data_IF_656626244641
#
_entry.id   IF_656626244641
#
_cell.length_a   1.000
_cell.length_b   1.000
_cell.length_c   1.000
_cell.angle_alpha   90.00
_cell.angle_beta   90.00
_cell.angle_gamma   90.00
#
_symmetry.space_group_name_H-M   'P 1'
#
loop_
_entity.id
_entity.type
_entity.pdbx_description
1 polymer ?
#
# COMPACT_ATOMS: atom_id res chain seq x y z
N UNK A 1 -3.03 -46.13 -24.01
CA UNK A 1 -1.76 -46.65 -24.14
C UNK A 1 -1.11 -45.98 -23.03
N UNK A 2 -1.35 -45.55 -21.70
CA UNK A 2 -0.59 -46.58 -20.44
C UNK A 2 0.42 -47.34 -20.57
N UNK A 3 1.42 -46.57 -19.96
CA UNK A 3 1.59 -47.06 -18.21
C UNK A 3 2.26 -45.98 -17.22
N UNK A 4 1.78 -45.58 -16.32
CA UNK A 4 2.56 -45.63 -15.27
C UNK A 4 3.35 -46.24 -14.54
N UNK A 5 4.19 -45.66 -13.96
CA UNK A 5 4.94 -46.31 -13.07
C UNK A 5 4.82 -46.32 -11.66
N UNK A 6 3.94 -46.65 -11.01
CA UNK A 6 3.43 -46.91 -9.46
C UNK A 6 4.46 -48.37 -8.73
N UNK A 7 5.49 -47.77 -7.55
CA UNK A 7 6.06 -48.92 -6.35
C UNK A 7 5.06 -48.53 -5.37
N UNK A 8 4.78 -50.20 -4.88
CA UNK A 8 4.17 -49.77 -3.75
C UNK A 8 4.25 -51.02 -3.05
N UNK A 9 4.62 -51.30 -2.03
CA UNK A 9 4.79 -52.27 -1.25
C UNK A 9 6.01 -53.13 -0.21
N UNK A 10 6.32 -52.89 0.96
CA UNK A 10 6.24 -53.88 1.81
C UNK A 10 6.59 -53.87 3.23
N UNK A 11 5.27 -53.61 3.75
CA UNK A 11 4.68 -54.26 5.28
C UNK A 11 5.13 -54.85 5.70
N UNK A 12 5.66 -55.15 7.09
CA UNK A 12 6.01 -55.65 8.64
C UNK A 12 5.62 -55.56 9.36
N UNK A 13 4.36 -56.07 9.81
CA UNK A 13 3.73 -55.94 10.89
C UNK A 13 4.50 -56.82 11.95
N UNK A 14 4.24 -56.33 13.64
CA UNK A 14 4.20 -57.33 14.40
C UNK A 14 3.79 -56.68 15.58
N UNK A 15 2.86 -56.62 15.99
CA UNK A 15 2.22 -57.42 17.08
C UNK A 15 2.45 -56.86 18.63
N UNK A 16 1.78 -56.01 18.99
CA UNK A 16 0.78 -56.07 20.56
C UNK A 16 1.50 -56.36 22.14
N UNK A 17 1.05 -55.65 22.50
CA UNK A 17 0.82 -55.77 24.10
C UNK A 17 1.14 -54.88 25.18
N UNK A 18 -0.15 -54.84 25.62
CA UNK A 18 -0.93 -54.41 26.57
C UNK A 18 -0.47 -55.34 28.03
N UNK A 19 0.35 -54.53 28.66
CA UNK A 19 0.38 -55.11 30.31
C UNK A 19 -0.04 -54.43 31.28
N UNK A 20 -1.22 -54.52 32.52
CA UNK A 20 -1.08 -53.42 33.47
C UNK A 20 -0.82 -54.56 34.59
N UNK A 21 0.04 -53.63 35.80
CA UNK A 21 0.70 -54.94 36.70
C UNK A 21 1.20 -53.50 37.70
N UNK A 22 0.51 -53.66 38.99
CA UNK A 22 0.44 -53.15 39.96
C UNK A 22 1.57 -52.86 41.15
N UNK A 23 1.57 -52.33 41.99
CA UNK A 23 2.01 -52.28 42.99
C UNK A 23 3.48 -51.51 43.51
N UNK A 24 3.88 -50.66 44.26
CA UNK A 24 2.98 -50.44 45.56
C UNK A 24 3.84 -49.18 46.10
N UNK A 25 3.37 -48.25 47.17
CA UNK A 25 3.04 -48.00 48.60
C UNK A 25 2.33 -46.77 49.01
N UNK A 26 1.10 -46.69 49.54
CA UNK A 26 1.07 -45.40 50.09
C UNK A 26 0.69 -45.56 51.40
N UNK A 27 1.86 -44.64 52.28
CA UNK A 27 2.19 -44.62 53.34
C UNK A 27 0.97 -44.30 54.46
N UNK A 28 -0.19 -44.87 55.03
CA UNK A 28 -0.67 -44.65 55.77
C UNK A 28 -0.45 -44.95 57.28
N UNK A 29 -0.65 -44.23 58.08
CA UNK A 29 0.03 -43.42 58.92
C UNK A 29 -0.58 -42.12 59.65
N UNK A 30 -1.97 -41.95 59.41
CA UNK A 30 -2.74 -40.76 59.73
C UNK A 30 -3.96 -40.91 60.11
N UNK A 31 -4.79 -42.37 60.37
CA UNK A 31 -6.00 -42.11 60.74
C UNK A 31 -5.90 -43.49 62.02
N UNK A 32 -6.07 -43.09 63.36
CA UNK A 32 -6.83 -44.10 64.50
C UNK A 32 -7.11 -42.97 65.37
N UNK A 33 -8.14 -42.91 65.49
CA UNK A 33 -9.33 -42.27 66.91
C UNK A 33 -9.90 -41.55 66.81
N UNK A 34 -11.20 -42.16 66.62
CA UNK A 34 -12.34 -42.26 66.34
C UNK A 34 -13.03 -42.43 68.58
N UNK A 35 -13.12 -41.81 69.49
CA UNK A 35 -14.38 -42.16 69.91
C UNK A 35 -14.69 -40.63 71.15
N UNK A 36 -15.81 -40.29 71.22
CA UNK A 36 -16.94 -40.16 71.59
C UNK A 36 -16.27 -39.37 73.25
N UNK A 37 -16.38 -38.11 73.43
CA UNK A 37 -16.84 -37.76 74.69
C UNK A 37 -17.56 -36.16 74.21
N UNK A 38 -18.68 -35.76 75.09
CA UNK A 38 -19.66 -35.00 75.29
C UNK A 38 -19.56 -33.71 75.46
N UNK A 39 -20.16 -32.94 75.34
CA UNK A 39 -20.48 -31.20 75.51
C UNK A 39 -19.03 -30.05 75.61
N UNK A 40 -19.51 -29.28 74.62
CA UNK A 40 -20.07 -27.94 75.32
C UNK A 40 -20.33 -27.20 74.15
N UNK A 41 -21.62 -26.52 73.72
CA UNK A 41 -22.26 -25.25 73.34
C UNK A 41 -21.84 -24.40 73.20
N UNK A 42 -20.88 -23.94 72.29
CA UNK A 42 -20.76 -22.70 71.96
C UNK A 42 -21.47 -22.30 70.64
N UNK A 43 -22.58 -21.69 70.34
CA UNK A 43 -23.45 -21.52 68.70
C UNK A 43 -22.45 -20.17 68.43
N UNK A 44 -21.85 -20.12 67.13
CA UNK A 44 -22.16 -18.81 66.20
C UNK A 44 -22.20 -19.40 64.61
N UNK A 45 -23.01 -18.51 64.35
CA UNK A 45 -23.54 -18.68 62.76
C UNK A 45 -22.94 -19.19 61.33
N UNK A 46 -23.30 -20.04 61.21
CA UNK A 46 -23.27 -19.92 59.36
C UNK A 46 -23.73 -18.85 58.89
N UNK A 47 -23.10 -17.82 58.43
CA UNK A 47 -23.07 -17.76 56.35
C UNK A 47 -22.17 -17.10 55.77
N UNK A 48 -21.04 -17.49 55.44
CA UNK A 48 -19.78 -16.62 54.78
C UNK A 48 -20.08 -17.39 53.10
N UNK A 49 -20.33 -18.98 52.99
CA UNK A 49 -20.84 -19.65 51.76
C UNK A 49 -22.02 -18.81 50.59
N UNK A 50 -22.61 -17.93 50.96
CA UNK A 50 -24.04 -17.81 49.87
C UNK A 50 -23.35 -16.08 49.73
N UNK A 51 -22.22 -15.70 49.72
CA UNK A 51 -21.82 -14.29 49.41
C UNK A 51 -21.04 -14.15 48.28
N UNK A 52 -20.22 -15.47 47.54
CA UNK A 52 -19.42 -15.66 46.84
C UNK A 52 -19.44 -15.76 45.93
N UNK A 53 -20.20 -16.85 45.85
CA UNK A 53 -21.16 -17.54 44.21
C UNK A 53 -21.77 -16.06 43.52
N UNK A 54 -22.46 -15.14 44.02
CA UNK A 54 -23.33 -14.73 43.58
C UNK A 54 -22.39 -13.49 43.45
N UNK A 55 -20.84 -13.17 43.80
CA UNK A 55 -20.08 -12.37 43.33
C UNK A 55 -19.34 -12.92 42.36
N UNK A 56 -19.00 -13.86 42.34
CA UNK A 56 -18.27 -14.67 41.18
C UNK A 56 -19.01 -14.51 39.74
N UNK A 57 -20.39 -14.72 39.97
CA UNK A 57 -21.53 -14.78 39.12
C UNK A 57 -21.42 -13.56 38.43
N UNK A 58 -21.33 -12.64 39.19
CA UNK A 58 -21.93 -11.11 39.01
C UNK A 58 -20.63 -10.42 38.03
N UNK A 59 -19.04 -10.92 38.51
CA UNK A 59 -17.79 -10.59 38.17
C UNK A 59 -18.14 -11.18 36.79
N UNK A 60 -18.13 -12.63 36.70
CA UNK A 60 -18.40 -13.50 34.96
C UNK A 60 -19.32 -12.62 34.07
N UNK A 61 -20.46 -12.15 34.67
CA UNK A 61 -21.66 -11.61 33.58
C UNK A 61 -21.14 -10.16 33.35
N UNK A 62 -20.44 -9.76 34.60
CA UNK A 62 -20.04 -8.02 34.53
C UNK A 62 -18.88 -8.80 32.97
N UNK A 63 -18.02 -9.28 33.15
CA UNK A 63 -16.52 -9.59 32.16
C UNK A 63 -17.73 -10.22 31.22
N UNK A 64 -18.52 -10.74 30.87
CA UNK A 64 -19.09 -11.40 29.43
C UNK A 64 -20.38 -10.31 29.07
N UNK A 65 -20.94 -9.50 29.55
CA UNK A 65 -21.88 -8.42 29.49
C UNK A 65 -21.38 -6.89 29.10
N UNK A 66 -20.09 -7.01 29.86
CA UNK A 66 -19.28 -5.30 30.06
C UNK A 66 -17.84 -5.59 29.81
N UNK A 67 -17.41 -6.19 29.24
CA UNK A 67 -16.46 -6.47 28.01
C UNK A 67 -17.07 -5.75 26.81
N UNK A 68 -17.07 -4.58 26.44
CA UNK A 68 -17.42 -4.14 25.42
C UNK A 68 -15.65 -4.31 25.25
N UNK A 69 -15.20 -4.96 24.49
CA UNK A 69 -13.44 -5.18 24.09
C UNK A 69 -13.51 -3.45 23.11
N UNK A 70 -13.33 -2.80 24.02
CA UNK A 70 -12.93 -1.82 22.63
C UNK A 70 -11.57 -2.00 21.74
N UNK A 71 -12.19 -1.92 20.67
CA UNK A 71 -11.30 -2.71 19.58
C UNK A 71 -10.71 -1.36 19.09
N UNK A 72 -8.91 -0.79 19.63
CA UNK A 72 -8.79 0.30 18.60
C UNK A 72 -8.81 0.63 17.67
N UNK A 73 -9.07 -0.68 16.47
CA UNK A 73 -9.37 -0.39 15.30
C UNK A 73 -10.63 0.35 14.97
N UNK A 74 -12.01 0.58 15.84
CA UNK A 74 -12.84 1.02 15.54
C UNK A 74 -13.03 2.46 15.59
N UNK A 75 -11.82 3.28 15.28
CA UNK A 75 -11.82 4.68 15.59
C UNK A 75 -11.82 4.88 14.13
N UNK A 76 -12.45 5.97 13.61
CA UNK A 76 -12.52 6.90 12.53
C UNK A 76 -11.46 7.43 12.54
N UNK A 77 -11.10 7.44 10.90
CA UNK A 77 -9.57 7.87 10.08
C UNK A 77 -9.78 9.56 10.28
N UNK A 78 -10.99 9.83 10.35
CA UNK A 78 -11.25 11.53 10.83
C UNK A 78 -12.61 11.75 11.74
N UNK A 79 -12.02 12.43 12.31
CA UNK A 79 -13.49 12.56 13.40
C UNK A 79 -14.29 13.62 12.90
N UNK A 80 -15.40 13.57 13.71
CA UNK A 80 -16.77 14.43 13.48
C UNK A 80 -16.53 15.92 12.84
N UNK A 81 -15.58 16.59 13.52
CA UNK A 81 -15.09 17.50 13.60
C UNK A 81 -14.36 17.90 11.72
N UNK A 82 -13.98 16.81 11.00
CA UNK A 82 -13.01 17.01 9.87
C UNK A 82 -11.63 16.64 10.32
N UNK A 83 -11.17 16.42 11.72
CA UNK A 83 -9.71 16.73 11.88
C UNK A 83 -9.30 15.01 11.27
N UNK A 84 -8.90 14.58 10.82
CA UNK A 84 -7.76 13.52 10.47
C UNK A 84 -6.33 13.38 11.14
N UNK A 85 -6.48 11.90 11.91
CA UNK A 85 -5.63 11.79 12.74
C UNK A 85 -4.04 11.71 11.93
N UNK A 86 -3.92 11.40 10.37
CA UNK A 86 -2.24 11.70 10.35
C UNK A 86 -2.43 12.78 8.89
N UNK A 87 -1.67 13.73 8.66
CA UNK A 87 -1.27 14.40 7.93
C UNK A 87 -1.37 13.77 6.30
N UNK A 88 -1.97 14.30 5.51
CA UNK A 88 -1.05 13.53 4.00
C UNK A 88 -0.15 13.69 3.33
N UNK A 89 0.42 15.11 4.06
CA UNK A 89 1.88 14.94 3.56
C UNK A 89 3.08 15.21 4.55
N UNK A 90 2.55 14.52 5.88
CA UNK A 90 3.69 14.39 6.87
C UNK A 90 3.90 12.64 6.60
N UNK A 91 5.23 12.16 6.57
CA UNK A 91 5.52 10.57 6.75
C UNK A 91 5.11 9.91 8.28
N UNK A 92 4.14 8.76 7.41
CA UNK A 92 3.46 8.55 8.71
C UNK A 92 3.22 6.83 8.64
N UNK A 93 3.74 6.01 9.16
CA UNK A 93 3.19 4.69 8.82
C UNK A 93 1.85 4.39 8.85
N UNK A 94 1.37 3.26 8.89
CA UNK A 94 -0.09 2.75 8.66
C UNK A 94 -0.43 2.67 9.79
N UNK A 95 -1.47 3.77 11.15
CA UNK A 95 -1.44 3.46 11.98
C UNK A 95 -3.11 2.79 12.62
N UNK A 96 -3.50 2.66 13.66
CA UNK A 96 -4.86 2.39 14.26
C UNK A 96 -5.89 3.27 13.89
N UNK A 97 -5.85 3.79 13.29
CA UNK A 97 -6.92 4.85 12.83
C UNK A 97 -6.54 4.46 11.15
N UNK A 98 -5.84 4.64 10.55
CA UNK A 98 -5.78 4.01 9.10
C UNK A 98 -6.01 2.66 8.54
N UNK A 99 -5.43 1.83 9.59
CA UNK A 99 -6.23 0.30 9.69
C UNK A 99 -7.14 0.15 9.84
N UNK A 100 -8.52 -0.94 8.93
CA UNK A 100 -9.41 -1.30 9.37
C UNK A 100 -10.08 -2.48 10.56
N UNK A 101 -8.56 -2.98 10.62
CA UNK A 101 -8.92 -4.01 11.50
C UNK A 101 -7.03 -4.12 12.01
N UNK A 102 -6.91 -5.27 13.08
CA UNK A 102 -5.44 -5.65 13.69
C UNK A 102 -4.43 -6.04 12.46
N UNK A 103 -5.33 -7.44 11.95
CA UNK A 103 -4.90 -8.19 10.68
C UNK A 103 -4.52 -7.42 9.48
N UNK A 104 -5.21 -6.51 8.89
CA UNK A 104 -4.60 -5.39 7.97
C UNK A 104 -3.53 -4.45 8.50
N UNK A 105 -2.93 -3.86 9.62
CA UNK A 105 -2.19 -3.54 10.29
C UNK A 105 -0.88 -4.37 9.94
N UNK A 106 -1.20 -5.47 11.03
CA UNK A 106 0.12 -6.54 10.48
C UNK A 106 0.41 -7.15 9.21
N UNK A 107 -0.37 -7.36 8.16
CA UNK A 107 -0.59 -7.53 6.92
C UNK A 107 0.34 -6.61 6.14
N UNK A 108 0.00 -5.04 6.69
CA UNK A 108 1.25 -3.99 6.18
C UNK A 108 2.43 -3.98 6.30
N UNK A 109 2.60 -4.27 7.91
CA UNK A 109 3.89 -4.13 8.53
C UNK A 109 4.81 -5.38 7.63
N UNK A 110 4.29 -6.49 8.06
CA UNK A 110 5.09 -7.55 7.18
C UNK A 110 5.41 -7.50 5.71
N UNK A 111 4.57 -6.64 4.97
CA UNK A 111 4.45 -6.70 3.55
C UNK A 111 5.61 -5.67 3.28
N UNK A 112 5.68 -4.24 3.89
CA UNK A 112 6.27 -2.93 4.11
C UNK A 112 8.28 -4.07 4.16
N UNK A 113 8.45 -5.12 5.28
CA UNK A 113 9.36 -5.67 5.63
C UNK A 113 10.22 -6.51 4.02
N UNK A 114 9.00 -7.05 3.55
CA UNK A 114 9.18 -7.63 2.23
C UNK A 114 9.40 -6.86 1.40
N UNK A 115 8.86 -5.96 0.82
CA UNK A 115 9.09 -4.60 -0.18
C UNK A 115 10.41 -4.22 -0.17
N UNK A 116 10.84 -3.93 1.35
CA UNK A 116 12.26 -3.62 1.96
C UNK A 116 13.27 -4.54 1.35
N UNK A 117 13.25 -5.90 1.47
CA UNK A 117 14.04 -7.10 0.40
C UNK A 117 14.13 -6.90 -0.57
N UNK A 118 12.65 -6.83 -1.54
CA UNK A 118 12.67 -6.93 -2.74
C UNK A 118 13.36 -5.44 -3.49
N UNK A 119 13.70 -4.83 -2.55
CA UNK A 119 14.23 -3.73 -2.99
C UNK A 119 16.22 -3.31 -3.13
N UNK A 120 16.19 -4.10 -2.04
CA UNK A 120 17.28 -4.36 -1.31
C UNK A 120 18.17 -5.35 -2.58
N UNK A 121 17.62 -6.49 -3.07
CA UNK A 121 17.73 -7.71 -3.97
C UNK A 121 17.48 -7.06 -5.81
N UNK A 122 16.72 -6.40 -5.66
CA UNK A 122 16.41 -5.26 -7.46
C UNK A 122 17.99 -4.31 -7.16
N UNK A 123 18.13 -3.35 -6.22
CA UNK A 123 19.61 -2.47 -6.19
C UNK A 123 20.54 -3.35 -6.29
N UNK A 124 20.45 -4.60 -5.41
CA UNK A 124 21.82 -5.19 -6.18
C UNK A 124 22.16 -6.02 -7.40
N UNK A 125 21.07 -6.76 -7.88
CA UNK A 125 20.89 -6.86 -9.09
C UNK A 125 21.39 -6.41 -10.26
N UNK A 126 20.80 -4.93 -9.95
CA UNK A 126 21.18 -3.42 -10.59
C UNK A 126 22.73 -2.79 -10.74
N UNK A 127 23.15 -3.41 -9.52
CA UNK A 127 24.30 -2.90 -9.48
C UNK A 127 25.65 -3.76 -10.23
N UNK A 128 25.17 -5.44 -10.04
CA UNK A 128 26.05 -6.35 -10.30
C UNK A 128 26.21 -6.01 -11.99
N UNK A 129 24.70 -5.76 -12.83
CA UNK A 129 24.99 -5.48 -13.95
C UNK A 129 26.24 -3.91 -14.29
N UNK A 130 26.10 -3.12 -13.47
CA UNK A 130 27.33 -2.26 -14.18
C UNK A 130 29.08 -2.29 -13.62
N UNK A 131 28.60 -2.90 -12.15
CA UNK A 131 30.48 -3.72 -12.32
C UNK A 131 30.63 -5.13 -13.16
N UNK A 132 29.77 -5.54 -13.90
CA UNK A 132 30.40 -6.64 -15.02
C UNK A 132 30.52 -5.75 -15.98
N UNK A 133 30.04 -4.41 -16.51
CA UNK A 133 30.17 -3.90 -17.74
C UNK A 133 30.33 -2.66 -17.48
N UNK A 134 31.56 -2.05 -17.05
CA UNK A 134 32.00 -1.09 -16.48
C UNK A 134 32.85 -0.04 -17.65
N UNK A 135 33.26 -0.71 -18.92
CA UNK A 135 33.32 0.17 -20.41
C UNK A 135 32.41 0.00 -21.23
N UNK A 136 31.01 -0.28 -21.05
CA UNK A 136 30.03 -1.17 -22.43
C UNK A 136 28.73 0.09 -21.47
N UNK A 137 28.77 1.17 -21.79
CA UNK A 137 27.83 1.77 -21.08
C UNK A 137 26.72 1.29 -22.78
N UNK A 138 26.89 1.48 -23.47
CA UNK A 138 26.44 0.90 -25.10
C UNK A 138 25.40 -0.43 -25.32
N UNK A 139 25.89 -1.32 -23.91
CA UNK A 139 24.96 -2.12 -23.44
C UNK A 139 23.17 -1.90 -23.20
N UNK A 140 22.63 -2.90 -23.82
CA UNK A 140 21.14 -3.11 -23.80
C UNK A 140 20.94 -3.08 -22.20
N UNK A 141 21.38 -2.32 -20.83
CA UNK A 141 20.76 -2.32 -19.78
C UNK A 141 19.51 -2.32 -19.68
N UNK A 142 18.65 -3.14 -19.57
CA UNK A 142 17.21 -2.24 -19.26
C UNK A 142 16.81 -0.83 -18.61
N UNK A 143 16.40 -0.59 -18.64
CA UNK A 143 15.83 0.50 -17.98
C UNK A 143 14.74 0.26 -16.43
N UNK A 144 15.56 0.90 -15.94
CA UNK A 144 14.43 1.20 -14.57
C UNK A 144 13.15 1.39 -14.26
N UNK A 145 12.02 0.78 -14.17
CA UNK A 145 11.11 1.38 -14.06
C UNK A 145 10.33 1.12 -12.35
N UNK A 146 10.43 2.00 -11.86
CA UNK A 146 9.96 2.35 -10.16
C UNK A 146 8.44 2.08 -10.45
N UNK A 147 7.48 1.23 -9.92
CA UNK A 147 5.94 1.39 -9.56
C UNK A 147 5.76 1.87 -8.43
N UNK A 148 5.18 3.20 -7.73
CA UNK A 148 5.06 3.18 -6.66
C UNK A 148 3.52 3.73 -6.48
N UNK A 149 3.15 3.34 -5.50
CA UNK A 149 1.74 3.45 -5.67
C UNK A 149 0.75 2.47 -4.24
N UNK A 150 -0.40 2.47 -4.71
CA UNK A 150 -1.40 1.48 -3.52
C UNK A 150 -1.61 0.12 -3.93
N UNK A 151 -2.69 0.04 -3.85
CA UNK A 151 -3.71 -1.21 -4.02
C UNK A 151 -3.83 -1.33 -5.89
N UNK A 152 -3.68 -0.06 -6.28
CA UNK A 152 -3.75 -0.64 -7.94
C UNK A 152 -2.73 -0.63 -8.36
N UNK A 153 -1.35 -0.17 -7.71
CA UNK A 153 -0.07 0.12 -8.45
C UNK A 153 0.54 -1.90 -7.77
N UNK A 154 -0.28 -2.06 -6.41
CA UNK A 154 0.47 -3.26 -6.02
C UNK A 154 -0.20 -4.51 -7.07
N UNK A 155 -1.19 -4.43 -7.83
CA UNK A 155 -2.01 -5.18 -8.85
C UNK A 155 -1.27 -5.80 -9.92
N UNK A 156 0.05 -4.99 -10.15
CA UNK A 156 0.94 -5.14 -11.27
C UNK A 156 1.66 -6.94 -10.55
N UNK A 157 1.65 -6.92 -9.47
CA UNK A 157 2.42 -8.41 -8.22
C UNK A 157 0.84 -9.51 -8.22
N UNK A 158 -0.06 -9.28 -9.13
CA UNK A 158 -1.34 -9.56 -8.34
C UNK A 158 -1.97 -9.48 -6.61
N UNK A 159 -1.39 -8.85 -6.20
CA UNK A 159 -1.14 -9.05 -4.55
C UNK A 159 -2.30 -7.84 -4.34
N UNK A 160 -2.80 -8.13 -3.17
CA UNK A 160 -3.05 -6.90 -1.79
C UNK A 160 -2.24 -6.59 -0.68
N UNK A 161 -1.63 -6.49 -0.24
CA UNK A 161 -0.61 -6.84 0.46
C UNK A 161 0.29 -7.60 0.93
N UNK A 162 0.54 -8.10 -0.41
CA UNK A 162 1.19 -9.49 -0.54
C UNK A 162 0.85 -10.69 -0.59
N UNK A 163 -0.61 -10.20 -0.61
CA UNK A 163 -1.65 -11.66 -0.70
C UNK A 163 -2.44 -11.77 -1.97
N UNK A 164 -2.32 -12.94 -2.85
CA UNK A 164 -2.69 -13.00 -3.99
C UNK A 164 -4.62 -12.37 -4.23
N UNK A 165 -4.55 -12.02 -5.06
CA UNK A 165 -6.59 -11.22 -5.35
C UNK A 165 -6.77 -11.50 -6.76
N UNK A 166 -7.61 -12.13 -6.55
CA UNK A 166 -8.31 -12.49 -7.84
C UNK A 166 -8.85 -11.27 -8.53
N UNK A 167 -9.10 -10.15 -8.30
CA UNK A 167 -9.24 -8.85 -8.82
C UNK A 167 -7.85 -8.49 -10.27
N UNK A 168 -6.57 -8.94 -9.59
CA UNK A 168 -5.91 -8.72 -9.85
C UNK A 168 -5.58 -9.51 -10.84
N UNK A 169 -5.94 -11.00 -11.29
CA UNK A 169 -5.30 -11.93 -11.70
C UNK A 169 -5.08 -11.45 -13.86
N UNK A 170 -3.95 -12.12 -13.87
CA UNK A 170 -3.65 -11.60 -15.03
C UNK A 170 -2.68 -10.37 -15.44
N UNK A 171 -3.27 -9.63 -14.41
CA UNK A 171 -2.22 -8.24 -14.25
C UNK A 171 -0.52 -8.57 -14.49
N UNK A 172 -0.09 -9.26 -14.07
CA UNK A 172 1.49 -9.84 -13.81
C UNK A 172 1.79 -9.77 -15.47
N UNK A 173 1.07 -10.49 -16.45
CA UNK A 173 1.50 -11.05 -17.31
C UNK A 173 1.37 -9.73 -18.36
N UNK A 174 0.44 -8.87 -18.02
CA UNK A 174 0.16 -7.89 -18.90
C UNK A 174 1.47 -6.58 -18.60
N UNK A 175 2.15 -6.83 -17.42
CA UNK A 175 3.34 -6.33 -16.98
C UNK A 175 4.56 -7.00 -17.89
N UNK A 176 4.78 -8.13 -17.56
CA UNK A 176 5.61 -9.13 -17.99
C UNK A 176 5.53 -8.60 -20.26
N UNK A 177 4.63 -8.36 -20.78
CA UNK A 177 4.09 -8.08 -22.13
C UNK A 177 4.78 -6.93 -22.33
N UNK A 178 4.32 -5.64 -21.79
CA UNK A 178 4.28 -4.61 -22.46
C UNK A 178 4.91 -3.66 -21.27
N UNK A 179 5.73 -4.60 -20.27
CA UNK A 179 6.68 -3.11 -19.33
C UNK A 179 8.05 -4.26 -18.78
N UNK A 180 8.16 -5.19 -19.28
CA UNK A 180 9.45 -6.24 -19.20
C UNK A 180 10.70 -5.65 -19.78
N UNK A 181 11.65 -6.78 -19.76
CA UNK A 181 13.14 -6.94 -20.52
C UNK A 181 12.21 -7.10 -21.65
N UNK A 182 11.29 -7.40 -22.88
CA UNK A 182 10.61 -7.39 -24.33
C UNK A 182 10.57 -6.31 -24.54
N UNK A 183 10.52 -5.02 -23.57
CA UNK A 183 10.44 -3.78 -24.00
C UNK A 183 11.63 -2.82 -23.25
N UNK A 184 12.34 -3.38 -23.43
CA UNK A 184 13.58 -2.44 -22.78
C UNK A 184 13.54 -1.96 -21.25
N UNK A 185 12.74 -2.82 -20.34
CA UNK A 185 12.64 -2.25 -19.07
C UNK A 185 12.57 -3.15 -18.07
N UNK A 186 12.79 -2.63 -16.83
CA UNK A 186 13.34 -3.41 -15.90
C UNK A 186 12.44 -2.97 -14.53
N UNK A 187 11.00 -3.67 -14.74
CA UNK A 187 9.61 -3.08 -13.44
C UNK A 187 9.80 -3.69 -11.94
N UNK A 188 9.84 -3.18 -11.02
CA UNK A 188 9.69 -3.24 -9.72
C UNK A 188 8.65 -2.70 -9.08
N UNK A 189 7.37 -3.86 -8.62
CA UNK A 189 6.16 -3.32 -7.87
C UNK A 189 6.55 -2.87 -6.52
N UNK A 190 6.61 -1.99 -6.27
CA UNK A 190 6.30 -1.15 -4.84
C UNK A 190 5.11 -0.55 -3.90
N UNK A 191 4.00 -0.95 -4.90
CA UNK A 191 2.79 -0.65 -4.20
C UNK A 191 2.39 -1.34 -3.07
N UNK A 192 1.75 -0.75 -2.54
CA UNK A 192 1.37 -1.60 -0.93
C UNK A 192 -0.70 -0.82 -0.92
N UNK A 193 -1.21 -2.04 -0.95
CA UNK A 193 -2.91 -2.29 -0.62
C UNK A 193 -3.41 -1.07 0.26
N UNK A 194 -4.24 -0.36 0.23
CA UNK A 194 -4.80 0.82 1.17
C UNK A 194 -3.92 1.96 1.54
N UNK A 195 -2.68 1.74 0.80
CA UNK A 195 -1.80 3.00 1.28
C UNK A 195 -2.82 4.56 0.62
N UNK A 196 -1.95 5.46 1.81
CA UNK A 196 -2.43 7.02 1.80
C UNK A 196 -0.69 7.77 1.12
N UNK A 197 -1.12 8.67 0.72
CA UNK A 197 0.29 9.77 0.61
C UNK A 197 1.50 9.61 1.54
N UNK A 198 0.55 9.52 2.86
CA UNK A 198 1.99 10.07 3.74
C UNK A 198 2.56 8.12 4.46
N UNK A 199 1.45 7.34 3.61
CA UNK A 199 1.75 6.11 4.18
C UNK A 199 3.20 5.61 3.30
N UNK A 200 3.26 5.88 1.77
CA UNK A 200 4.18 6.17 1.15
C UNK A 200 4.88 6.99 1.03
N UNK A 201 5.13 8.00 1.56
CA UNK A 201 6.06 9.02 2.12
C UNK A 201 7.17 8.21 3.31
N UNK A 202 6.35 8.12 4.42
CA UNK A 202 7.21 6.95 5.75
C UNK A 202 7.94 6.06 4.90
N UNK A 203 7.39 4.36 3.98
CA UNK A 203 8.30 3.73 3.07
C UNK A 203 9.53 4.58 1.95
N UNK A 204 9.09 5.18 1.50
CA UNK A 204 10.24 6.26 0.78
C UNK A 204 11.68 6.70 1.88
N UNK A 205 10.81 7.14 2.67
CA UNK A 205 12.07 7.51 3.58
C UNK A 205 12.81 6.44 4.41
N UNK A 206 12.02 5.19 4.06
CA UNK A 206 12.39 4.14 5.32
C UNK A 206 13.21 3.10 4.49
N UNK A 207 13.59 3.02 2.80
CA UNK A 207 14.52 2.46 2.49
C UNK A 207 13.68 1.67 1.31
N UNK A 208 12.37 2.12 1.26
CA UNK A 208 11.69 1.35 -0.20
C UNK A 208 11.79 2.02 -1.06
N UNK A 209 12.77 3.00 -1.98
CA UNK A 209 13.53 3.62 -2.52
C UNK A 209 14.72 3.33 -3.23
N UNK A 210 14.81 2.69 -3.94
CA UNK A 210 16.36 2.30 -4.03
C UNK A 210 16.09 1.68 -5.71
N UNK A 211 17.12 2.33 -6.83
CA UNK A 211 17.34 1.54 -8.13
C UNK A 211 18.33 1.04 -8.43
N UNK A 212 19.43 1.38 -7.60
CA UNK A 212 20.57 0.71 -7.22
C UNK A 212 21.30 1.74 -5.99
N UNK A 213 22.53 0.45 -5.88
CA UNK A 213 23.16 0.93 -4.59
C UNK A 213 25.15 1.38 -5.33
N UNK A 214 24.81 2.25 -6.37
CA UNK A 214 25.96 3.36 -7.11
C UNK A 214 26.48 3.68 -6.04
N UNK A 215 27.10 2.78 -5.24
CA UNK A 215 28.45 4.10 -4.17
C UNK A 215 30.03 3.64 -4.87
N UNK A 216 30.18 5.10 -5.18
CA UNK A 216 31.75 4.83 -5.44
C UNK A 216 32.36 3.37 -5.40
N UNK A 217 33.03 3.23 -6.22
CA UNK A 217 34.77 2.69 -6.67
C UNK A 217 35.39 3.80 -5.96
N UNK A 218 35.22 4.48 -5.43
CA UNK A 218 35.75 6.10 -5.30
C UNK A 218 36.03 6.59 -3.80
N UNK A 219 34.97 5.69 -2.46
CA UNK A 219 35.54 5.96 -1.36
C UNK A 219 35.89 4.77 -0.74
N UNK A 220 37.59 4.02 -1.33
CA UNK A 220 38.28 3.27 -0.71
C UNK A 220 39.37 4.19 0.18
N UNK A 221 38.92 4.74 1.40
CA UNK A 221 39.63 5.42 2.21
C UNK A 221 38.78 6.15 3.45
N UNK A 222 38.11 5.65 4.26
CA UNK A 222 38.33 6.16 5.55
C UNK A 222 37.32 5.28 6.87
N UNK A 223 38.10 4.61 7.87
CA UNK A 223 37.62 4.60 9.16
C UNK A 223 37.19 5.22 9.88
N UNK A 224 36.17 5.56 10.36
CA UNK A 224 35.58 6.11 11.74
C UNK A 224 34.41 5.69 11.85
N UNK A 225 34.06 4.91 13.30
CA UNK A 225 32.28 4.50 14.07
C UNK A 225 31.91 6.24 13.87
N UNK A 226 30.77 6.35 13.76
CA UNK A 226 30.13 7.44 13.69
C UNK A 226 28.13 6.59 13.21
N UNK A 227 27.39 6.76 14.43
CA UNK A 227 25.89 6.66 13.90
C UNK A 227 25.54 7.96 13.50
N UNK A 228 25.71 8.04 11.82
CA UNK A 228 24.53 8.92 11.16
C UNK A 228 24.79 8.30 9.69
N UNK A 229 23.35 9.24 9.37
CA UNK A 229 22.97 8.78 7.66
C UNK A 229 24.08 9.22 6.85
N UNK A 230 25.08 8.52 5.88
CA UNK A 230 25.81 8.92 5.30
C UNK A 230 26.14 8.26 4.46
N UNK A 231 26.19 7.68 3.26
CA UNK A 231 26.27 6.75 2.23
C UNK A 231 25.16 6.67 1.06
N UNK A 232 25.99 7.62 -0.16
CA UNK A 232 25.59 8.35 -1.23
C UNK A 232 24.74 7.37 -2.03
N UNK A 233 23.21 8.09 -2.30
CA UNK A 233 22.27 7.02 -2.30
C UNK A 233 22.05 7.78 -4.18
N UNK A 234 22.59 6.52 -4.98
CA UNK A 234 23.03 7.22 -5.82
C UNK A 234 21.78 6.44 -6.92
N UNK A 235 21.38 6.95 -8.06
CA UNK A 235 20.14 6.15 -8.61
C UNK A 235 20.80 5.90 -9.93
N UNK A 236 20.21 5.16 -10.91
CA UNK A 236 20.45 5.38 -12.48
C UNK A 236 19.50 6.29 -12.98
N UNK A 237 20.71 7.35 -13.76
CA UNK A 237 19.88 8.62 -14.67
C UNK A 237 19.02 8.02 -15.39
N UNK A 238 18.77 6.93 -15.77
CA UNK A 238 17.84 6.52 -16.75
C UNK A 238 16.44 5.91 -16.21
N UNK A 239 16.40 6.08 -14.96
CA UNK A 239 14.90 5.42 -14.03
C UNK A 239 14.02 6.18 -13.50
N UNK A 240 12.99 5.21 -14.27
CA UNK A 240 11.87 6.08 -14.22
C UNK A 240 11.13 6.05 -13.34
N UNK A 241 10.26 6.85 -12.32
CA UNK A 241 9.70 6.51 -11.46
C UNK A 241 8.32 6.98 -11.89
N UNK A 242 7.05 6.08 -11.65
CA UNK A 242 6.15 6.18 -12.40
C UNK A 242 5.22 6.10 -10.72
N UNK A 243 4.38 7.28 -10.33
CA UNK A 243 3.28 7.55 -9.29
C UNK A 243 1.88 7.15 -9.77
N UNK A 244 1.21 6.53 -8.83
CA UNK A 244 -0.08 6.05 -8.96
C UNK A 244 -0.57 6.47 -7.02
N UNK A 245 -1.00 7.54 -6.75
CA UNK A 245 -1.59 7.18 -5.10
C UNK A 245 -2.58 8.40 -4.93
N UNK A 246 -3.23 8.23 -3.90
CA UNK A 246 -4.14 9.33 -3.54
C UNK A 246 -5.69 9.21 -3.58
N UNK A 247 -6.06 8.01 -4.21
CA UNK A 247 -7.39 7.46 -4.22
C UNK A 247 -8.04 6.70 -2.55
N UNK A 248 -7.13 6.61 -2.04
CA UNK A 248 -7.31 6.11 -0.85
C UNK A 248 -7.38 6.93 0.66
N UNK A 249 -6.82 7.95 -0.25
CA UNK A 249 -6.81 9.99 0.79
C UNK A 249 -8.19 9.91 0.75
N UNK A 250 -8.60 10.17 -0.16
CA UNK A 250 -10.38 10.63 -0.81
C UNK A 250 -11.38 9.76 0.02
N UNK A 251 -10.73 8.16 -0.42
CA UNK A 251 -11.60 7.01 0.47
C UNK A 251 -11.66 6.92 2.04
N UNK A 252 -10.86 7.25 2.56
CA UNK A 252 -10.76 7.53 4.04
C UNK A 252 -11.03 8.80 4.46
N UNK A 253 -11.83 9.75 3.46
CA UNK A 253 -12.60 10.99 3.76
C UNK A 253 -11.27 12.12 3.94
N UNK A 254 -9.94 11.99 3.57
CA UNK A 254 -9.59 13.53 3.30
C UNK A 254 -9.73 14.10 2.66
N UNK A 255 -9.94 15.53 2.36
CA UNK A 255 -10.44 16.71 1.05
C UNK A 255 -9.33 16.71 0.51
N UNK A 256 -9.76 17.02 -0.91
CA UNK A 256 -8.63 17.24 -2.08
C UNK A 256 -7.85 18.12 -2.02
N UNK A 257 -7.87 18.89 -1.15
CA UNK A 257 -6.49 20.24 -0.62
C UNK A 257 -5.62 19.30 -0.17
N UNK A 258 -5.92 18.51 0.76
CA UNK A 258 -4.86 17.72 1.85
C UNK A 258 -4.41 16.45 0.69
N UNK A 259 -4.85 16.28 -0.02
CA UNK A 259 -4.86 14.56 -0.68
C UNK A 259 -3.94 15.42 -1.90
N UNK A 260 -4.20 16.77 -2.28
CA UNK A 260 -3.21 17.62 -3.75
C UNK A 260 -1.58 17.18 -2.46
N UNK A 261 -1.99 18.21 -1.36
CA UNK A 261 -0.76 18.01 -0.73
C UNK A 261 0.22 17.18 -0.54
N UNK A 262 -0.49 15.73 -0.42
CA UNK A 262 -0.04 14.76 -0.19
C UNK A 262 1.06 13.92 -1.23
N UNK A 263 -0.12 14.50 -2.55
CA UNK A 263 0.52 13.63 -3.84
C UNK A 263 1.96 14.33 -4.23
N UNK A 264 1.80 15.52 -4.12
CA UNK A 264 2.55 16.59 -4.28
C UNK A 264 4.06 16.66 -3.45
N UNK A 265 3.93 16.23 -1.90
CA UNK A 265 5.09 15.86 -0.94
C UNK A 265 5.83 14.69 -1.71
N UNK A 266 4.84 13.48 -1.68
CA UNK A 266 5.49 12.33 -2.11
C UNK A 266 6.22 12.14 -3.94
N UNK A 267 5.90 12.97 -4.53
CA UNK A 267 6.35 13.31 -5.94
C UNK A 267 7.51 14.38 -5.88
N UNK A 268 7.41 15.23 -5.01
CA UNK A 268 8.83 16.35 -4.24
C UNK A 268 9.71 15.36 -3.73
N UNK A 269 9.73 14.99 -2.78
CA UNK A 269 10.53 14.27 -2.24
C UNK A 269 11.34 12.57 -3.07
N UNK A 270 10.62 12.34 -4.07
CA UNK A 270 11.19 11.82 -5.38
C UNK A 270 12.24 12.63 -6.20
N UNK A 271 11.77 13.57 -6.18
CA UNK A 271 12.87 14.53 -7.13
C UNK A 271 13.94 15.38 -6.44
N UNK A 272 13.66 15.70 -4.97
CA UNK A 272 14.75 15.82 -4.11
C UNK A 272 16.01 14.85 -4.29
N UNK A 273 15.61 13.48 -3.86
CA UNK A 273 16.05 12.39 -3.22
C UNK A 273 17.27 11.73 -4.87
N UNK A 274 16.41 12.03 -5.69
CA UNK A 274 16.99 12.09 -7.69
C UNK A 274 17.20 13.95 -8.25
N UNK A 275 17.75 14.40 -7.22
CA UNK A 275 18.32 15.83 -8.18
C UNK A 275 19.45 15.84 -8.76
N UNK A 276 20.50 14.79 -8.50
CA UNK A 276 21.84 14.43 -8.58
C UNK A 276 21.30 13.94 -10.14
N UNK A 277 20.46 13.23 -10.46
CA UNK A 277 20.39 11.95 -11.51
C UNK A 277 19.29 12.61 -12.52
N UNK A 278 19.36 11.94 -13.88
CA UNK A 278 18.45 12.36 -14.81
C UNK A 278 17.17 11.89 -15.02
N UNK A 279 16.48 11.16 -13.45
CA UNK A 279 15.27 10.44 -13.37
C UNK A 279 14.32 11.08 -13.93
N UNK A 280 13.50 10.26 -14.30
CA UNK A 280 11.85 11.20 -14.74
C UNK A 280 10.80 10.73 -13.87
N UNK A 281 9.91 11.33 -13.49
CA UNK A 281 8.84 10.65 -12.71
C UNK A 281 7.65 11.04 -13.39
N UNK A 282 6.82 9.95 -13.70
CA UNK A 282 5.31 9.93 -14.46
C UNK A 282 4.64 9.71 -13.17
N UNK A 283 3.88 10.99 -13.05
CA UNK A 283 2.89 10.82 -11.65
C UNK A 283 1.04 10.72 -12.36
N UNK A 284 0.77 9.67 -12.31
CA UNK A 284 -0.65 9.80 -12.92
C UNK A 284 -1.69 10.29 -12.29
N UNK A 285 -2.45 10.98 -13.02
CA UNK A 285 -3.95 11.82 -12.04
C UNK A 285 -4.67 10.71 -11.05
N UNK A 286 -5.49 10.42 -10.02
CA UNK A 286 -6.02 9.72 -9.24
C UNK A 286 -7.44 9.42 -10.29
N UNK A 287 -7.16 7.88 -10.54
CA UNK A 287 -8.66 7.61 -11.89
C UNK A 287 -9.94 7.98 -10.98
N UNK A 288 -10.78 8.04 -11.83
CA UNK A 288 -12.00 7.69 -11.42
C UNK A 288 -12.37 6.20 -10.74
N UNK A 289 -13.68 6.81 -9.93
CA UNK A 289 -13.78 5.04 -9.04
C UNK A 289 -15.44 5.47 -9.03
N UNK A 290 -16.06 4.42 -8.96
CA UNK A 290 -17.78 4.46 -8.77
C UNK A 290 -18.03 3.71 -7.79
N UNK A 291 -17.66 3.45 -6.46
CA UNK A 291 -17.84 2.71 -5.30
C UNK A 291 -18.28 3.71 -4.46
N UNK A 292 -18.44 5.16 -4.99
CA UNK A 292 -19.19 5.98 -4.01
C UNK A 292 -20.34 5.36 -3.06
N UNK A 293 -21.37 4.55 -3.61
CA UNK A 293 -22.69 4.30 -2.84
C UNK A 293 -22.43 3.29 -1.60
N UNK A 294 -20.81 2.93 -1.70
CA UNK A 294 -20.82 1.77 -0.85
C UNK A 294 -19.83 2.77 0.51
N UNK A 295 -19.18 3.52 -0.34
CA UNK A 295 -17.86 4.52 0.64
C UNK A 295 -18.50 5.53 1.33
N UNK A 296 -19.49 6.41 0.42
CA UNK A 296 -19.81 7.74 0.46
C UNK A 296 -20.24 7.70 2.10
N UNK A 297 -21.28 6.90 2.24
CA UNK A 297 -22.01 6.97 3.76
C UNK A 297 -21.33 7.07 4.83
N UNK A 298 -20.29 6.37 5.02
CA UNK A 298 -19.67 5.81 5.98
C UNK A 298 -18.72 6.80 5.96
N UNK A 299 -18.51 7.85 5.72
CA UNK A 299 -17.75 9.08 5.71
C UNK A 299 -18.54 10.13 5.98
N UNK A 300 -19.34 10.41 6.27
CA UNK A 300 -20.81 11.07 6.43
C UNK A 300 -21.31 10.84 7.91
N UNK A 301 -21.11 11.71 8.73
CA UNK A 301 -19.97 12.66 8.81
C UNK A 301 -18.88 12.25 9.24
N UNK A 302 -17.95 13.50 8.80
CA UNK A 302 -17.61 15.16 8.79
C UNK A 302 -18.04 14.72 7.22
N UNK A 303 -17.95 14.32 6.30
CA UNK A 303 -17.99 14.58 4.49
C UNK A 303 -19.45 14.23 3.97
N UNK A 304 -20.57 14.93 4.04
CA UNK A 304 -21.28 15.27 4.15
C UNK A 304 -21.74 16.30 2.66
N UNK A 305 -22.60 15.88 2.19
CA UNK A 305 -23.58 16.96 1.13
C UNK A 305 -24.01 18.39 1.42
N UNK A 306 -24.79 17.99 2.00
CA UNK A 306 -25.39 19.13 3.63
C UNK A 306 -24.59 19.61 4.52
N UNK A 307 -25.13 20.65 5.34
CA UNK A 307 -24.46 21.55 6.32
C UNK A 307 -25.41 20.72 7.30
N UNK A 308 -25.94 20.02 7.61
CA UNK A 308 -26.76 19.54 8.58
C UNK A 308 -25.72 18.22 9.23
N UNK A 309 -24.56 17.41 8.00
CA UNK A 309 -24.12 16.27 8.39
C UNK A 309 -24.81 14.75 8.25
N UNK A 310 -26.11 15.04 7.13
CA UNK A 310 -26.97 14.39 7.32
C UNK A 310 -26.78 13.37 5.94
N UNK A 311 -26.59 14.07 4.59
CA UNK A 311 -27.04 13.79 3.47
C UNK A 311 -25.19 13.01 2.87
N UNK A 312 -24.73 11.67 2.61
CA UNK A 312 -23.79 11.87 2.03
C UNK A 312 -23.57 12.02 0.78
N UNK A 313 -22.56 12.32 0.01
CA UNK A 313 -21.99 12.85 -0.93
C UNK A 313 -22.71 11.80 -1.96
N UNK A 314 -22.80 11.64 -3.52
CA UNK A 314 -23.19 10.50 -4.50
C UNK A 314 -22.14 10.17 -5.00
N UNK A 315 -21.13 10.82 -5.08
CA UNK A 315 -19.86 10.59 -6.30
C UNK A 315 -18.40 11.29 -6.22
N UNK A 316 -17.70 10.11 -6.30
CA UNK A 316 -16.29 10.76 -5.74
C UNK A 316 -15.81 11.42 -7.01
N UNK A 317 -16.58 11.29 -8.11
CA UNK A 317 -15.92 12.06 -9.72
C UNK A 317 -15.89 13.85 -9.06
N UNK A 318 -16.28 14.43 -8.57
CA UNK A 318 -16.14 15.69 -8.31
C UNK A 318 -14.58 16.28 -7.49
N UNK A 319 -14.36 15.28 -6.10
CA UNK A 319 -13.48 15.76 -5.36
C UNK A 319 -12.13 14.86 -5.97
N UNK A 320 -12.52 14.16 -7.08
CA UNK A 320 -11.17 13.68 -7.71
C UNK A 320 -10.84 14.66 -8.82
N UNK A 321 -11.99 15.35 -9.70
CA UNK A 321 -11.39 16.21 -10.52
C UNK A 321 -10.87 17.20 -9.71
N UNK A 322 -11.36 18.09 -8.76
CA UNK A 322 -10.60 18.63 -7.92
C UNK A 322 -9.12 18.36 -7.53
N UNK A 323 -8.58 17.36 -7.25
CA UNK A 323 -7.49 16.84 -7.26
C UNK A 323 -6.72 16.90 -8.01
N UNK A 324 -7.25 16.12 -9.30
CA UNK A 324 -6.78 16.31 -10.93
C UNK A 324 -5.75 17.96 -11.33
N UNK A 325 -7.37 18.72 -11.05
CA UNK A 325 -6.72 20.28 -11.63
C UNK A 325 -5.70 20.80 -10.78
N UNK A 326 -5.46 20.41 -9.50
CA UNK A 326 -5.04 21.44 -8.39
C UNK A 326 -3.45 20.11 -8.61
N UNK A 327 -3.02 19.16 -9.30
CA UNK A 327 -2.13 18.40 -9.39
C UNK A 327 -1.57 19.18 -10.57
N UNK A 328 -2.16 19.02 -11.90
CA UNK A 328 -1.95 20.21 -12.73
C UNK A 328 -0.91 21.29 -12.73
N UNK A 329 -1.67 22.31 -11.71
CA UNK A 329 -0.94 23.38 -11.33
C UNK A 329 0.54 23.33 -10.41
N UNK A 330 0.36 22.16 -9.21
CA UNK A 330 1.26 21.35 -8.61
C UNK A 330 2.60 21.62 -9.41
N UNK A 331 2.31 20.06 -10.37
CA UNK A 331 3.26 19.50 -11.33
C UNK A 331 3.94 20.70 -11.99
N UNK A 332 3.24 21.49 -12.39
CA UNK A 332 3.91 22.64 -13.34
C UNK A 332 4.82 23.33 -12.33
N UNK A 333 4.50 23.89 -11.20
CA UNK A 333 5.67 24.64 -10.39
C UNK A 333 6.79 23.80 -9.76
N UNK A 334 6.51 22.10 -9.64
CA UNK A 334 7.67 21.19 -9.12
C UNK A 334 8.16 21.04 -10.59
N UNK A 335 7.96 21.21 -11.68
CA UNK A 335 8.66 21.13 -13.12
C UNK A 335 9.75 22.33 -13.10
N UNK A 336 9.06 23.40 -13.00
CA UNK A 336 10.03 24.48 -12.68
C UNK A 336 11.09 24.99 -11.86
N UNK A 337 10.86 23.81 -10.72
CA UNK A 337 11.50 24.38 -9.63
C UNK A 337 12.78 23.69 -9.60
N UNK A 338 12.60 22.17 -10.57
CA UNK A 338 13.09 21.05 -10.50
C UNK A 338 14.07 21.15 -12.07
N UNK A 339 13.55 21.69 -13.03
CA UNK A 339 13.98 21.99 -14.29
C UNK A 339 15.95 21.78 -13.95
N UNK A 340 16.82 21.37 -15.14
CA UNK A 340 18.05 21.21 -15.30
C UNK A 340 18.60 22.56 -15.31
N UNK A 341 19.34 23.29 -14.48
CA UNK A 341 20.05 24.92 -14.83
C UNK A 341 20.63 24.57 -16.44
N UNK A 342 19.58 25.57 -17.19
CA UNK A 342 20.00 25.88 -18.58
C UNK A 342 21.29 25.84 -18.42
N UNK A 343 22.61 25.04 -18.98
CA UNK A 343 23.91 25.89 -19.30
C UNK A 343 23.91 26.89 -20.38
N UNK A 344 23.14 28.32 -19.88
CA UNK A 344 23.54 28.84 -21.10
C UNK A 344 23.30 30.22 -20.64
N UNK A 345 24.06 30.93 -19.80
CA UNK A 345 23.97 32.27 -19.40
C UNK A 345 25.21 32.65 -20.29
N UNK A 346 24.43 32.81 -21.61
CA UNK A 346 25.23 33.29 -22.81
C UNK A 346 24.37 34.83 -23.02
N UNK A 347 24.96 35.59 -22.71
CA UNK A 347 24.66 36.70 -23.22
C UNK A 347 23.00 37.31 -23.71
N UNK A 348 22.73 37.96 -22.52
CA UNK A 348 21.47 39.05 -23.19
C UNK A 348 22.26 39.30 -24.09
N UNK A 349 22.15 39.38 -25.64
CA UNK A 349 21.81 40.31 -26.62
C UNK A 349 21.40 39.35 -27.91
N UNK A 350 20.73 38.62 -28.21
CA UNK A 350 20.16 38.03 -29.56
C UNK A 350 18.99 37.95 -29.54
N UNK A 351 18.27 38.43 -31.26
CA UNK A 351 16.96 38.56 -31.31
C UNK A 351 16.25 37.14 -31.45
N UNK A 352 15.20 37.30 -31.32
CA UNK A 352 13.63 36.17 -31.35
C UNK A 352 13.27 35.85 -32.62
N UNK A 353 14.38 34.97 -33.10
CA UNK A 353 13.86 33.73 -34.15
C UNK A 353 15.19 32.92 -34.57
N UNK A 354 14.90 32.14 -33.45
CA UNK A 354 14.90 30.09 -34.01
C UNK A 354 14.22 29.62 -33.14
N UNK A 355 13.65 28.47 -33.12
CA UNK A 355 12.96 27.58 -33.06
C UNK A 355 13.57 26.08 -33.46
N UNK A 356 14.94 26.01 -32.77
CA UNK A 356 15.41 25.12 -32.91
C UNK A 356 16.36 24.66 -31.82
N UNK A 357 15.26 24.56 -30.15
CA UNK A 357 16.24 24.33 -29.03
C UNK A 357 15.81 23.17 -28.98
N UNK A 358 16.79 21.86 -28.90
CA UNK A 358 16.29 20.59 -28.53
C UNK A 358 16.19 20.93 -26.76
N UNK A 359 14.94 21.10 -26.47
CA UNK A 359 14.16 21.23 -24.95
C UNK A 359 14.62 20.18 -24.15
N UNK A 360 14.79 19.59 -23.74
CA UNK A 360 15.15 17.94 -22.94
C UNK A 360 13.69 18.06 -22.43
N UNK A 361 12.76 16.54 -22.47
CA UNK A 361 11.98 16.32 -21.91
C UNK A 361 12.20 16.60 -20.17
N UNK A 362 11.09 17.56 -19.47
CA UNK A 362 10.37 17.59 -18.34
C UNK A 362 10.65 16.59 -17.58
N UNK A 363 11.54 16.28 -16.27
CA UNK A 363 11.63 15.44 -15.56
C UNK A 363 10.39 15.15 -14.64
N UNK A 364 9.25 15.85 -14.16
CA UNK A 364 7.83 15.65 -14.23
C UNK A 364 7.03 15.68 -15.11
N UNK A 365 5.88 14.73 -15.50
CA UNK A 365 4.70 15.35 -16.09
C UNK A 365 3.88 14.37 -15.35
N UNK A 366 2.82 14.90 -15.23
CA UNK A 366 1.23 14.62 -14.80
C UNK A 366 0.30 13.65 -16.50
N UNK A 367 0.20 13.15 -16.26
CA UNK A 367 -0.75 11.73 -17.04
C UNK A 367 -2.01 11.60 -17.09
N UNK A 368 -2.84 11.82 -17.93
CA UNK A 368 -4.33 11.34 -18.11
C UNK A 368 -4.38 10.44 -18.64
N UNK A 369 -4.70 9.16 -17.84
CA UNK A 369 -5.17 8.26 -18.32
C UNK A 369 -6.40 7.24 -18.14
N UNK A 370 -7.10 8.38 -17.08
CA UNK A 370 -8.20 8.15 -16.62
C UNK A 370 -9.47 7.85 -16.91
N UNK A 371 -9.29 9.01 -17.94
CA UNK A 371 -10.60 9.19 -19.32
C UNK A 371 -11.02 7.64 -19.53
N UNK A 372 -10.20 7.28 -20.12
CA UNK A 372 -10.76 5.64 -20.63
C UNK A 372 -11.69 4.82 -19.48
N UNK A 373 -11.81 4.57 -18.52
CA UNK A 373 -12.02 4.70 -17.37
C UNK A 373 -13.92 4.70 -17.15
N UNK A 374 -14.29 6.34 -17.89
CA UNK A 374 -15.82 6.48 -17.32
C UNK A 374 -16.68 6.10 -18.26
N UNK A 375 -17.33 5.60 -17.92
CA UNK A 375 -18.60 5.23 -18.48
C UNK A 375 -19.39 6.48 -19.64
N UNK A 376 -19.21 6.52 -20.87
CA UNK A 376 -19.55 7.73 -21.36
C UNK A 376 -21.56 7.71 -21.53
N UNK A 377 -22.12 6.72 -20.94
CA UNK A 377 -23.42 6.34 -20.94
C UNK A 377 -24.05 6.51 -19.90
N UNK A 378 -22.96 7.15 -18.49
CA UNK A 378 -23.82 6.71 -16.96
C UNK A 378 -24.40 8.42 -17.03
N UNK A 379 -25.24 8.26 -16.43
CA UNK A 379 -26.91 9.26 -16.18
C UNK A 379 -27.00 9.61 -15.06
N UNK A 380 -26.85 10.02 -14.00
CA UNK A 380 -26.74 10.87 -12.65
C UNK A 380 -28.17 10.80 -12.28
N UNK A 381 -28.89 10.96 -13.27
CA UNK A 381 -30.74 10.84 -13.10
C UNK A 381 -31.40 9.58 -13.01
N UNK A 382 -30.98 8.62 -13.64
CA UNK A 382 -31.06 7.26 -13.21
C UNK A 382 -30.70 6.29 -13.03
N UNK A 383 -29.95 7.15 -11.50
CA UNK A 383 -29.50 6.65 -10.42
C UNK A 383 -30.41 6.77 -8.82
N UNK A 384 -31.71 7.35 -9.59
CA UNK A 384 -32.61 7.60 -8.29
C UNK A 384 -33.97 6.75 -8.37
N UNK A 385 -34.48 6.22 -9.55
CA UNK A 385 -35.62 5.65 -9.95
C UNK A 385 -34.43 4.34 -10.44
N UNK A 386 -35.77 2.98 -10.25
CA UNK A 386 -35.02 1.69 -10.78
C UNK A 386 -34.96 1.91 -12.44
N UNK A 387 -34.34 1.02 -12.65
CA UNK A 387 -33.73 0.74 -14.28
C UNK A 387 -32.79 -0.69 -14.50
N UNK A 388 -33.78 -1.43 -15.08
CA UNK A 388 -33.52 -2.91 -15.23
C UNK A 388 -32.41 -3.27 -15.69
N UNK A 389 -31.62 -2.76 -15.69
CA UNK A 389 -30.39 -3.20 -16.89
C UNK A 389 -28.85 -3.18 -15.60
N UNK A 390 -29.13 -3.08 -14.83
CA UNK A 390 -27.82 -2.82 -13.60
C UNK A 390 -26.31 -2.30 -14.41
N UNK A 391 -26.30 -1.62 -15.33
CA UNK A 391 -24.78 -1.12 -16.23
C UNK A 391 -25.02 0.63 -15.91
N UNK A 392 -25.82 1.07 -15.21
CA UNK A 392 -25.25 2.25 -15.23
C UNK A 392 -24.46 2.70 -14.06
N UNK A 393 -23.01 2.75 -14.21
CA UNK A 393 -21.96 3.18 -13.44
C UNK A 393 -20.94 4.15 -13.86
N UNK A 394 -20.85 5.13 -13.23
CA UNK A 394 -20.01 5.99 -13.10
C UNK A 394 -18.65 5.73 -13.93
N UNK A 395 -17.89 4.47 -13.72
CA UNK A 395 -16.38 3.57 -14.13
C UNK A 395 -17.12 2.60 -15.27
N UNK A 396 -16.29 2.53 -15.59
CA UNK A 396 -16.70 1.15 -17.27
C UNK A 396 -16.82 -0.44 -16.12
N UNK A 397 -17.26 -1.03 -15.53
CA UNK A 397 -17.51 -2.42 -14.71
C UNK A 397 -16.37 -3.16 -15.67
N UNK A 398 -16.45 -3.46 -17.02
CA UNK A 398 -15.71 -4.44 -17.44
C UNK A 398 -14.04 -3.94 -17.38
N UNK A 399 -13.79 -2.36 -17.13
CA UNK A 399 -12.24 -2.48 -16.65
C UNK A 399 -11.87 -2.34 -15.29
N UNK A 400 -12.78 -1.96 -14.48
CA UNK A 400 -13.25 -1.89 -12.99
C UNK A 400 -14.01 -2.24 -12.61
N UNK A 401 -14.16 -4.08 -12.39
CA UNK A 401 -15.49 -4.91 -11.73
C UNK A 401 -16.09 -4.60 -10.50
N UNK A 402 -15.25 -4.00 -9.40
CA UNK A 402 -15.42 -3.57 -8.26
C UNK A 402 -15.41 -2.26 -8.24
N UNK A 403 -15.73 -1.49 -9.81
CA UNK A 403 -15.56 0.44 -9.50
C UNK A 403 -14.17 0.78 -8.54
N UNK A 404 -13.50 -0.03 -8.68
CA UNK A 404 -12.41 0.87 -8.13
C UNK A 404 -10.93 0.48 -8.78
N UNK A 405 -10.87 -0.56 -8.38
CA UNK A 405 -9.44 -1.51 -9.15
C UNK A 405 -9.79 -2.19 -10.40
N UNK A 406 -8.75 -1.37 -11.49
CA UNK A 406 -8.51 -1.86 -13.26
C UNK A 406 -8.12 -3.45 -12.81
N UNK A 407 -8.91 -4.26 -13.81
CA UNK A 407 -8.78 -5.42 -13.87
C UNK A 407 -7.43 -5.67 -15.03
N UNK A 408 -6.74 -7.01 -15.66
CA UNK A 408 -5.78 -6.72 -16.51
C UNK A 408 -6.09 -6.21 -17.96
N UNK A 409 -7.55 -6.18 -18.20
CA UNK A 409 -7.58 -5.30 -19.84
C UNK A 409 -7.96 -4.07 -19.10
N UNK A 410 -8.20 -3.57 -17.64
CA UNK A 410 -7.49 -1.92 -17.14
C UNK A 410 -6.46 -1.82 -17.31
N UNK A 411 -5.38 -2.62 -16.68
CA UNK A 411 -3.83 -2.70 -16.61
C UNK A 411 -3.19 -2.49 -17.94
N UNK A 412 -3.81 -2.79 -19.13
CA UNK A 412 -3.32 -3.22 -20.38
C UNK A 412 -3.04 -1.30 -20.82
N UNK A 413 -4.61 -0.92 -20.63
CA UNK A 413 -4.49 0.93 -20.76
C UNK A 413 -3.73 1.60 -20.04
N UNK A 414 -3.32 1.35 -18.66
CA UNK A 414 -2.13 1.72 -17.96
C UNK A 414 -0.45 1.35 -18.04
N UNK A 415 -0.52 0.58 -18.97
CA UNK A 415 1.24 -0.18 -19.94
C UNK A 415 1.04 0.95 -20.96
N UNK A 416 0.07 0.73 -21.61
CA UNK A 416 0.04 1.92 -22.53
C UNK A 416 0.49 2.99 -22.83
N UNK A 417 -0.52 4.07 -21.11
CA UNK A 417 0.05 5.49 -20.77
C UNK A 417 1.54 5.38 -20.29
N UNK A 418 2.06 4.22 -19.82
CA UNK A 418 3.08 4.14 -19.53
C UNK A 418 4.13 4.02 -20.97
N UNK A 419 4.24 3.43 -21.08
CA UNK A 419 5.32 3.00 -22.66
C UNK A 419 5.21 4.63 -23.17
N UNK A 420 3.57 4.79 -23.54
CA UNK A 420 3.49 6.32 -24.63
C UNK A 420 4.04 7.78 -24.23
N UNK A 421 4.35 7.71 -22.67
CA UNK A 421 5.07 8.48 -21.93
C UNK A 421 6.84 7.82 -21.72
N UNK A 422 7.16 6.77 -22.11
CA UNK A 422 8.64 6.70 -22.16
C UNK A 422 8.67 6.67 -23.55
N UNK A 423 7.90 6.46 -24.75
CA UNK A 423 8.30 7.38 -26.13
C UNK A 423 8.65 8.91 -26.04
N UNK A 424 7.87 9.12 -25.35
CA UNK A 424 7.62 11.11 -25.53
C UNK A 424 8.81 11.39 -24.42
N UNK A 425 9.49 10.76 -23.55
CA UNK A 425 10.89 10.93 -22.68
C UNK A 425 12.02 10.66 -23.67
N UNK A 426 11.89 9.73 -24.62
CA UNK A 426 13.28 9.45 -25.69
C UNK A 426 13.41 10.05 -26.69
N UNK A 427 12.10 11.16 -27.44
CA UNK A 427 12.06 11.59 -28.33
C UNK A 427 11.64 10.95 -29.67
#
# INVERSE_FOLDING_TARGET
>A
MIMATSMNIKKTQRSSGLNIGKNQRWDESLFAGIRNCNRQRLGLAWPWKVTLLPLLVWILLYCVFFRSSFDPFDRPFCDIDGTCHEQTDVPSPRTIYSAWNKEQYDLWWKHCQTLKHRVEAYANKRQQMYDNNPNDYDSPVTRPLILLGDSITESWSETGMGIHKNRAEGVASVMETELSSSSGLDPIVLGVSGDQTQHLLYRLQNGHMRAAQLSSSLSSSSSSNESGAGGDLFYDPSAIFVVMIGTNNLGSGELPGPTTKGILAVVEYILKETAESDCHVMLFRVLPRGDGKKVLPKLCPPRCSDDAGKKPYSSFLPPIQNVNEALAKGVERLGKAYSYPSDVDVDADADADSDSGSSSAPRIRLVDCGSEFLNENHDDQKGHGVVADGNNYEVRKELMPDLLHPNAMGHQILAKCIRDYIVEIDG
#
